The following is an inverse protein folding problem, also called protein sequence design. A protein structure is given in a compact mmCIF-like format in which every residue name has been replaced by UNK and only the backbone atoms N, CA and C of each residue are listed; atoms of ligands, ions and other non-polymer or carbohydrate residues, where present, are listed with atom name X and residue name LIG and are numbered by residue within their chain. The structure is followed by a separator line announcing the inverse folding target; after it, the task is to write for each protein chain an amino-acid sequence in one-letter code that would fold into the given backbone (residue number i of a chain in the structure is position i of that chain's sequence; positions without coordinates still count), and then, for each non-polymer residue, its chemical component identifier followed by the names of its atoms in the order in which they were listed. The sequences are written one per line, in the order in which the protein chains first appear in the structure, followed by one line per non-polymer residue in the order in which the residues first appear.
data_IF_970109671500
#
_entry.id   IF_970109671500
#
_cell.length_a   1.000
_cell.length_b   1.000
_cell.length_c   1.000
_cell.angle_alpha   90.00
_cell.angle_beta   90.00
_cell.angle_gamma   90.00
#
_symmetry.space_group_name_H-M   'P 1'
#
loop_
_entity.id
_entity.type
_entity.pdbx_description
1 polymer ?
#
# COMPACT_ATOMS: atom_id res chain seq x y z
N UNK A 1 10.76 9.80 -15.50
CA UNK A 1 11.32 9.07 -14.82
C UNK A 1 10.95 9.39 -13.51
N UNK A 2 9.69 8.21 -12.53
CA UNK A 2 9.45 8.68 -11.62
C UNK A 2 10.36 8.86 -10.38
N UNK A 3 9.25 10.17 -10.10
CA UNK A 3 10.79 10.22 -8.86
C UNK A 3 11.19 9.71 -7.33
N UNK A 4 11.73 9.50 -6.96
CA UNK A 4 12.36 8.55 -5.62
C UNK A 4 10.54 8.77 -4.45
N UNK A 5 9.59 8.93 -5.24
CA UNK A 5 8.39 8.96 -4.01
C UNK A 5 8.09 7.49 -3.67
N UNK A 6 7.80 8.08 -2.17
CA UNK A 6 7.48 6.56 -1.25
C UNK A 6 6.51 6.60 -0.64
N UNK A 7 5.58 5.96 -0.69
CA UNK A 7 4.42 5.85 0.34
C UNK A 7 4.76 4.76 1.53
N UNK A 8 4.66 5.82 2.67
CA UNK A 8 4.35 5.10 3.63
C UNK A 8 3.72 4.90 5.08
N UNK A 9 3.49 4.26 5.28
CA UNK A 9 2.37 3.65 6.32
C UNK A 9 2.85 2.91 7.18
N UNK A 10 2.41 2.85 8.54
CA UNK A 10 2.38 2.42 9.88
C UNK A 10 1.44 2.01 10.46
N UNK A 11 1.58 1.14 11.58
CA UNK A 11 0.64 0.51 12.19
C UNK A 11 0.84 0.22 13.79
N UNK A 12 0.58 0.29 14.70
CA UNK A 12 0.94 -0.42 16.05
C UNK A 12 0.06 -1.71 16.11
N UNK A 13 0.95 -2.48 16.48
CA UNK A 13 0.58 -3.74 17.05
C UNK A 13 0.68 -3.93 18.43
N UNK A 14 0.41 -4.32 19.27
CA UNK A 14 -0.27 -4.91 20.42
C UNK A 14 -0.27 -6.37 21.09
N UNK A 15 0.63 -7.25 21.57
CA UNK A 15 0.39 -8.53 22.07
C UNK A 15 -0.18 -8.26 23.26
N UNK A 16 -1.50 -8.44 23.26
CA UNK A 16 -2.20 -8.81 24.72
C UNK A 16 -2.50 -9.86 25.14
N UNK A 17 -2.23 -11.30 24.73
CA UNK A 17 -2.39 -12.39 25.51
C UNK A 17 -0.97 -12.15 26.56
N UNK A 18 -1.02 -13.84 27.03
CA UNK A 18 -0.11 -13.83 28.03
C UNK A 18 1.33 -14.72 27.96
N UNK A 19 1.55 -14.68 26.59
CA UNK A 19 2.36 -15.58 26.24
C UNK A 19 3.14 -14.81 24.83
N UNK A 20 4.43 -14.57 24.84
CA UNK A 20 5.08 -14.03 23.60
C UNK A 20 4.82 -14.47 22.34
N UNK A 21 4.75 -14.26 21.41
CA UNK A 21 4.33 -14.30 20.14
C UNK A 21 4.92 -13.68 19.04
N UNK A 22 5.01 -14.68 17.70
CA UNK A 22 5.10 -13.80 16.12
C UNK A 22 3.94 -12.83 15.66
N UNK A 23 4.00 -11.96 15.16
CA UNK A 23 2.88 -11.47 14.27
C UNK A 23 3.16 -11.12 13.30
N UNK A 24 2.43 -11.27 12.00
CA UNK A 24 2.68 -10.92 10.25
C UNK A 24 1.71 -9.75 10.10
N UNK A 25 2.50 -9.09 10.08
CA UNK A 25 1.51 -7.39 9.51
C UNK A 25 1.75 -7.64 7.77
N UNK A 26 0.84 -7.48 7.19
CA UNK A 26 0.54 -7.59 5.76
C UNK A 26 0.41 -6.02 5.43
N UNK A 27 0.77 -5.77 4.40
CA UNK A 27 -0.13 -4.43 3.97
C UNK A 27 -0.14 -4.53 2.25
N UNK A 28 -1.53 -4.03 1.66
CA UNK A 28 -2.51 -4.69 1.03
C UNK A 28 -2.57 -2.58 0.15
N UNK A 29 -2.31 -2.92 -0.76
CA UNK A 29 -3.19 -1.79 -1.75
C UNK A 29 -4.34 -2.66 -2.98
N UNK A 30 -5.58 -1.52 -2.19
CA UNK A 30 -6.72 -2.19 -3.06
C UNK A 30 -6.60 -0.70 -4.41
N UNK A 31 -7.09 -1.48 -5.37
CA UNK A 31 -7.39 -0.81 -6.93
C UNK A 31 -8.91 -0.66 -7.38
N UNK A 32 -10.28 -0.35 -6.45
CA UNK A 32 -11.32 -0.34 -6.49
C UNK A 32 -11.58 0.42 -7.44
N UNK A 33 -11.37 1.55 -7.80
CA UNK A 33 -11.36 2.37 -8.67
C UNK A 33 -10.71 2.65 -10.14
N UNK A 34 -9.76 1.22 -10.21
CA UNK A 34 -9.14 1.39 -11.52
C UNK A 34 -9.48 1.30 -12.32
N UNK A 35 -9.73 1.44 -14.14
CA UNK A 35 -10.13 1.52 -15.17
C UNK A 35 -9.66 0.17 -15.84
N UNK A 36 -8.45 -0.66 -15.29
CA UNK A 36 -8.05 -1.71 -15.91
C UNK A 36 -8.29 -2.91 -15.20
N UNK A 37 -8.34 -4.00 -15.94
CA UNK A 37 -8.70 -5.01 -15.08
C UNK A 37 -7.76 -5.58 -14.33
N UNK A 38 -7.37 -5.53 -13.12
CA UNK A 38 -6.35 -5.75 -11.83
C UNK A 38 -7.34 -6.45 -10.68
N UNK A 39 -6.35 -7.09 -9.85
CA UNK A 39 -6.82 -7.72 -8.64
C UNK A 39 -7.01 -6.56 -7.37
N UNK A 40 -8.64 -7.06 -6.92
CA UNK A 40 -9.17 -5.85 -6.04
C UNK A 40 -8.55 -5.46 -5.33
N UNK A 41 -7.40 -6.33 -4.32
CA UNK A 41 -5.97 -5.77 -3.84
C UNK A 41 -4.46 -6.59 -3.94
N UNK A 42 -3.59 -5.94 -3.84
CA UNK A 42 -2.10 -6.86 -4.09
C UNK A 42 -1.19 -6.25 -2.44
N UNK A 43 -1.12 -7.53 -1.80
CA UNK A 43 -0.03 -7.69 -0.85
C UNK A 43 1.48 -6.46 -1.78
N UNK A 44 2.01 -5.85 -1.20
CA UNK A 44 2.88 -4.80 -1.13
C UNK A 44 4.09 -4.79 0.21
N UNK A 45 3.64 -5.37 0.92
CA UNK A 45 4.73 -5.85 1.78
C UNK A 45 4.04 -6.53 3.36
N UNK A 46 4.84 -7.34 3.69
CA UNK A 46 5.01 -8.26 5.22
C UNK A 46 5.75 -7.70 6.27
N UNK A 47 6.22 -8.20 7.38
CA UNK A 47 6.70 -7.67 8.43
C UNK A 47 6.25 -8.48 9.42
N UNK A 48 7.55 -9.66 10.03
CA UNK A 48 7.54 -10.53 11.36
C UNK A 48 7.58 -9.35 12.40
N UNK A 49 7.16 -9.35 13.79
CA UNK A 49 7.40 -8.92 14.48
C UNK A 49 7.06 -9.77 15.71
N UNK A 50 7.72 -10.13 16.80
CA UNK A 50 8.20 -11.02 18.04
C UNK A 50 7.63 -9.70 19.02
N UNK A 51 6.75 -10.29 20.01
CA UNK A 51 5.87 -9.45 21.26
C UNK A 51 5.99 -10.20 22.07
N UNK A 52 6.75 -9.92 23.40
CA UNK A 52 6.32 -10.15 24.62
C UNK A 52 4.99 -9.95 25.32
N UNK A 53 3.90 -10.45 26.34
CA UNK A 53 2.68 -10.15 27.13
C UNK A 53 2.88 -8.77 27.28
N UNK A 54 2.18 -7.99 26.63
CA UNK A 54 2.00 -6.21 26.91
C UNK A 54 2.80 -5.69 25.96
N UNK A 55 4.10 -5.56 25.72
CA UNK A 55 4.61 -5.30 24.67
C UNK A 55 4.30 -5.24 23.23
N UNK A 56 4.19 -3.55 22.77
CA UNK A 56 4.23 -2.81 21.54
C UNK A 56 5.27 -2.70 20.63
N UNK A 57 4.50 -2.60 19.48
CA UNK A 57 5.74 -2.39 18.45
C UNK A 57 5.08 -1.39 17.43
N UNK A 58 5.66 -0.31 16.57
CA UNK A 58 5.52 0.16 15.53
C UNK A 58 5.97 -0.65 14.07
N UNK A 59 5.31 -0.84 13.11
CA UNK A 59 5.76 -1.78 12.60
C UNK A 59 5.54 -0.84 10.71
N UNK A 60 6.38 -0.44 9.99
CA UNK A 60 6.65 0.78 8.90
C UNK A 60 7.22 0.12 7.71
N UNK A 61 6.22 0.73 6.44
CA UNK A 61 6.19 0.36 5.07
C UNK A 61 6.53 1.44 4.79
N UNK A 62 7.74 1.19 3.40
CA UNK A 62 8.49 2.36 2.46
C UNK A 62 7.89 1.42 1.13
N UNK A 63 6.50 1.89 0.39
CA UNK A 63 6.36 1.29 -0.73
C UNK A 63 7.05 2.60 -1.83
N UNK A 64 7.61 2.12 -3.10
CA UNK A 64 8.08 2.97 -4.08
C UNK A 64 6.75 2.87 -4.80
N UNK A 65 6.22 4.32 -5.16
CA UNK A 65 5.27 4.72 -6.22
C UNK A 65 4.97 4.32 -6.70
N UNK A 66 5.98 3.82 -7.72
CA UNK A 66 6.41 3.22 -8.69
C UNK A 66 5.83 1.64 -8.97
N UNK A 67 5.92 1.00 -7.63
CA UNK A 67 5.40 0.01 -7.36
C UNK A 67 3.77 -0.52 -7.74
N UNK A 68 3.41 0.60 -7.90
CA UNK A 68 1.51 1.09 -7.84
C UNK A 68 1.28 0.65 -9.45
N UNK A 69 2.50 0.97 -10.44
CA UNK A 69 2.12 0.95 -11.71
C UNK A 69 1.69 0.03 -12.52
N UNK A 70 1.23 0.17 -13.62
CA UNK A 70 0.31 -1.31 -14.55
C UNK A 70 0.93 -0.98 -15.56
N UNK A 71 1.15 -1.84 -16.38
CA UNK A 71 1.82 -1.94 -17.71
C UNK A 71 0.81 -1.65 -19.02
N UNK A 72 0.51 -0.86 -19.38
CA UNK A 72 -0.29 -0.38 -20.80
C UNK A 72 0.21 -0.87 -21.67
N UNK A 73 -0.45 -1.91 -22.39
CA UNK A 73 0.02 -2.85 -23.51
C UNK A 73 0.14 -1.81 -25.21
N UNK A 74 -0.84 -1.14 -24.75
CA UNK A 74 -1.49 -0.17 -25.97
C UNK A 74 -0.34 1.22 -26.17
N UNK A 75 0.12 1.64 -25.09
CA UNK A 75 1.14 2.37 -24.78
C UNK A 75 2.09 1.76 -24.90
N UNK A 76 2.71 0.41 -24.88
CA UNK A 76 3.61 -0.37 -24.27
C UNK A 76 4.90 0.65 -23.14
N UNK A 77 4.31 1.19 -22.15
CA UNK A 77 4.89 2.09 -20.82
C UNK A 77 3.97 1.38 -20.09
N UNK A 78 4.99 1.77 -18.62
CA UNK A 78 4.34 1.41 -17.20
C UNK A 78 3.49 3.06 -16.86
N UNK A 79 2.43 3.03 -16.22
CA UNK A 79 1.47 4.14 -16.18
C UNK A 79 0.97 3.95 -14.57
N UNK A 80 0.68 4.92 -14.17
CA UNK A 80 0.38 5.09 -12.72
C UNK A 80 -1.26 5.66 -12.76
N UNK A 81 -1.80 5.21 -12.31
CA UNK A 81 -3.11 5.62 -12.65
C UNK A 81 -3.61 6.68 -11.38
N UNK A 82 -4.00 7.92 -11.79
CA UNK A 82 -4.60 8.65 -10.86
C UNK A 82 -6.16 8.37 -10.54
N UNK A 83 -5.84 8.10 -9.09
CA UNK A 83 -7.12 7.68 -8.25
C UNK A 83 -7.01 7.65 -6.77
N UNK A 84 -8.22 7.22 -6.27
CA UNK A 84 -8.44 6.80 -5.08
C UNK A 84 -7.68 5.39 -4.69
N UNK A 85 -6.74 5.33 -3.97
CA UNK A 85 -6.13 4.09 -3.68
C UNK A 85 -7.19 3.61 -2.41
N UNK A 86 -6.65 2.29 -1.84
CA UNK A 86 -6.90 2.06 -0.56
C UNK A 86 -5.90 1.33 -0.28
N UNK A 87 -5.64 1.68 1.30
CA UNK A 87 -4.41 0.75 1.43
C UNK A 87 -5.07 0.05 3.32
N UNK A 88 -4.54 -1.07 3.11
CA UNK A 88 -5.18 -2.27 4.20
C UNK A 88 -3.67 -2.61 5.02
N UNK A 89 -3.82 -2.29 6.35
CA UNK A 89 -2.72 -3.05 7.20
C UNK A 89 -3.42 -3.91 7.86
N UNK A 90 -2.77 -5.26 8.32
CA UNK A 90 -3.11 -6.13 9.35
C UNK A 90 -2.61 -7.56 9.02
N UNK A 91 -3.03 -8.51 10.26
CA UNK A 91 -2.55 -9.97 10.28
C UNK A 91 -3.51 -10.88 9.40
N UNK A 92 -4.18 -10.72 8.21
CA UNK A 92 -4.58 -11.58 7.43
C UNK A 92 -5.07 -10.68 6.23
N UNK A 93 -5.78 -11.53 5.15
CA UNK A 93 -6.09 -10.88 4.01
C UNK A 93 -7.59 -10.98 3.95
N UNK A 94 -8.33 -10.90 5.45
CA UNK A 94 -9.96 -11.02 5.36
C UNK A 94 -9.61 -9.59 5.98
N UNK A 95 -11.16 -8.91 5.51
CA UNK A 95 -11.46 -7.63 6.00
C UNK A 95 -11.82 -7.27 7.79
N UNK A 96 -12.23 -8.40 8.22
CA UNK A 96 -12.16 -8.48 10.03
C UNK A 96 -11.15 -8.13 10.48
N UNK A 97 -10.11 -8.20 9.82
CA UNK A 97 -8.43 -8.30 10.79
C UNK A 97 -7.76 -6.85 10.01
N UNK A 98 -8.22 -6.47 8.66
CA UNK A 98 -7.75 -5.33 8.34
C UNK A 98 -8.16 -3.83 8.80
N UNK A 99 -7.70 -2.96 8.92
CA UNK A 99 -7.17 -1.89 9.04
C UNK A 99 -7.37 -1.00 7.95
N UNK A 100 -8.15 -0.42 7.13
CA UNK A 100 -8.24 0.53 5.69
C UNK A 100 -8.21 2.08 6.09
N UNK A 101 -7.33 2.35 5.31
CA UNK A 101 -6.91 3.54 4.75
C UNK A 101 -6.90 3.82 3.53
N UNK A 102 -7.75 5.10 2.88
CA UNK A 102 -7.33 5.42 1.45
C UNK A 102 -6.56 6.81 1.11
N UNK A 103 -5.76 7.25 -0.01
CA UNK A 103 -5.08 8.17 -0.82
C UNK A 103 -5.67 8.31 -1.60
N UNK A 104 -5.08 9.70 -1.96
CA UNK A 104 -5.36 9.88 -3.78
C UNK A 104 -3.86 10.15 -4.33
N UNK A 105 -3.45 9.59 -5.44
CA UNK A 105 -2.16 9.77 -6.24
C UNK A 105 -3.08 10.80 -7.34
N UNK A 106 -1.92 11.74 -7.68
CA UNK A 106 -2.09 12.63 -8.90
C UNK A 106 -0.93 12.58 -9.48
N UNK A 107 -0.97 12.56 -10.56
CA UNK A 107 0.72 12.83 -11.38
C UNK A 107 0.50 14.17 -11.17
N UNK A 108 1.64 15.39 -11.10
CA UNK A 108 1.22 16.76 -11.28
C UNK A 108 2.34 16.77 -12.19
N UNK A 109 2.40 16.23 -13.46
CA UNK A 109 2.71 16.45 -14.78
C UNK A 109 1.52 17.58 -15.45
N UNK A 110 2.09 18.64 -15.00
CA UNK A 110 2.22 19.82 -15.89
C UNK A 110 2.09 19.59 -17.57
N UNK A 111 1.02 19.18 -17.84
CA UNK A 111 1.11 19.60 -19.67
C UNK A 111 1.88 20.67 -20.05
N UNK A 112 2.91 20.33 -20.59
CA UNK A 112 3.60 21.40 -21.19
C UNK A 112 2.54 22.23 -22.27
N UNK A 113 2.35 23.28 -21.72
CA UNK A 113 1.21 23.91 -22.13
C UNK A 113 1.12 24.30 -23.81
N UNK A 114 -0.04 24.07 -24.16
CA UNK A 114 -0.28 24.48 -25.93
C UNK A 114 -0.23 25.89 -25.98
N UNK A 115 1.30 26.54 -25.82
CA UNK A 115 1.56 27.82 -26.56
C UNK A 115 1.49 27.58 -27.83
N UNK A 116 0.60 27.81 -28.51
CA UNK A 116 -0.06 28.72 -29.91
C UNK A 116 -0.06 29.96 -29.85
#
# INVERSE_FOLDING_TARGET
MFGKEVLKAEIEVSNSGSRTGEEVVQLYIGFKNSRVDRPVKLLRGFQKVELHPGEKAQVKFEIPVEELAWYNPEAAQWEIEEMKYELYLGSSSAEADLSSSTFNYTNSVALPGNQE
#
